data_IF_246811205714
#
_entry.id   IF_246811205714
#
_cell.length_a   1.000
_cell.length_b   1.000
_cell.length_c   1.000
_cell.angle_alpha   90.00
_cell.angle_beta   90.00
_cell.angle_gamma   90.00
#
_symmetry.space_group_name_H-M   'P 1'
#
loop_
_entity.id
_entity.type
_entity.pdbx_description
1 polymer ?
#
# COMPACT_ATOMS: atom_id res chain seq x y z
N UNK A 1 -15.15 -4.83 -18.90
CA UNK A 1 -15.67 -4.88 -17.72
C UNK A 1 -16.60 -5.79 -17.58
N UNK A 2 -16.97 -6.80 -17.29
CA UNK A 2 -17.82 -7.48 -16.97
C UNK A 2 -19.18 -7.88 -15.42
N UNK A 3 -20.26 -7.89 -15.53
CA UNK A 3 -21.40 -7.85 -14.77
C UNK A 3 -20.60 -7.70 -12.89
N UNK A 4 -19.75 -9.14 -13.38
CA UNK A 4 -19.35 -9.39 -11.89
C UNK A 4 -17.98 -8.50 -11.35
N UNK A 5 -17.57 -7.91 -12.30
CA UNK A 5 -16.80 -6.87 -12.02
C UNK A 5 -16.98 -6.02 -11.51
N UNK A 6 -17.96 -5.13 -11.60
CA UNK A 6 -19.08 -4.39 -10.80
C UNK A 6 -19.56 -4.32 -9.90
N UNK A 7 -19.80 -5.35 -9.29
CA UNK A 7 -20.65 -6.27 -8.16
C UNK A 7 -19.35 -5.94 -7.34
N UNK A 8 -18.42 -7.56 -7.60
CA UNK A 8 -17.20 -7.12 -6.53
C UNK A 8 -15.98 -5.92 -6.59
N UNK A 9 -16.61 -4.77 -7.29
CA UNK A 9 -16.16 -3.20 -6.97
C UNK A 9 -17.13 -2.50 -6.15
N UNK A 10 -18.10 -2.59 -5.90
CA UNK A 10 -19.14 -2.63 -4.90
C UNK A 10 -18.48 -3.82 -3.44
N UNK A 11 -18.57 -4.76 -3.33
CA UNK A 11 -18.66 -5.29 -1.99
C UNK A 11 -17.21 -5.33 -1.59
N UNK A 12 -16.35 -4.85 -2.70
CA UNK A 12 -14.46 -4.55 -2.25
C UNK A 12 -14.68 -3.33 -1.68
N UNK A 13 -15.44 -2.48 -2.18
CA UNK A 13 -15.30 -0.90 -1.64
C UNK A 13 -16.09 -1.30 -0.48
N UNK A 14 -17.34 -1.57 -0.32
CA UNK A 14 -18.29 -1.75 1.02
C UNK A 14 -17.21 -2.53 2.10
N UNK A 15 -16.75 -3.47 2.16
CA UNK A 15 -15.94 -4.43 3.13
C UNK A 15 -14.65 -3.42 2.98
N UNK A 16 -13.84 -2.89 2.20
CA UNK A 16 -12.59 -2.35 2.67
C UNK A 16 -12.91 -1.22 3.76
N UNK A 17 -14.05 0.20 3.51
CA UNK A 17 -14.62 0.93 4.45
C UNK A 17 -15.06 0.60 5.56
N UNK A 18 -15.77 -0.80 5.94
CA UNK A 18 -16.38 -1.10 6.90
C UNK A 18 -15.10 -2.20 7.42
N UNK A 19 -14.12 -2.53 7.11
CA UNK A 19 -12.68 -3.17 7.69
C UNK A 19 -11.70 -1.59 8.28
N UNK A 20 -11.29 -0.84 7.25
CA UNK A 20 -11.21 -0.36 8.09
C UNK A 20 -11.30 1.02 8.82
N UNK A 21 -12.99 0.72 9.10
CA UNK A 21 -13.72 1.66 10.28
C UNK A 21 -13.58 0.72 11.29
N UNK A 22 -13.22 -0.63 11.59
CA UNK A 22 -13.75 -1.40 12.53
C UNK A 22 -11.90 -1.53 13.00
N UNK A 23 -10.83 -1.77 12.04
CA UNK A 23 -9.43 -1.44 12.32
C UNK A 23 -8.81 -0.22 12.58
N UNK A 24 -9.51 0.98 12.54
CA UNK A 24 -8.82 2.44 12.95
C UNK A 24 -9.11 2.23 15.00
N UNK A 25 -7.54 2.49 14.56
CA UNK A 25 -7.00 1.57 16.26
C UNK A 25 -6.69 3.14 16.88
N UNK A 26 -7.01 4.59 15.80
CA UNK A 26 -6.36 5.22 16.38
C UNK A 26 -4.39 5.53 16.53
N UNK A 27 -4.07 4.64 16.02
CA UNK A 27 -2.52 4.16 15.85
C UNK A 27 -2.38 5.39 14.32
N UNK A 28 -1.53 6.48 14.46
CA UNK A 28 -1.22 7.46 13.89
C UNK A 28 0.15 7.05 13.36
N UNK A 29 0.98 7.24 12.57
CA UNK A 29 2.37 7.75 12.09
C UNK A 29 3.45 8.10 13.71
N UNK A 30 4.31 7.78 14.47
CA UNK A 30 4.50 8.32 15.88
C UNK A 30 5.48 9.38 15.36
N UNK A 31 5.39 9.73 14.13
CA UNK A 31 6.67 11.19 13.83
C UNK A 31 5.56 12.29 13.80
N UNK A 32 4.30 11.81 13.14
CA UNK A 32 3.58 12.96 12.59
C UNK A 32 1.86 12.81 13.14
N UNK A 33 1.57 11.68 13.47
CA UNK A 33 0.03 11.67 13.36
C UNK A 33 -1.03 11.69 12.12
N UNK A 34 -0.41 11.78 10.90
CA UNK A 34 -1.03 12.12 9.34
C UNK A 34 -1.64 10.23 9.01
N UNK A 35 -0.61 9.60 9.15
CA UNK A 35 -0.79 8.49 7.92
C UNK A 35 -1.47 7.20 9.49
N UNK A 36 -2.36 7.00 9.16
CA UNK A 36 -3.10 5.08 10.11
C UNK A 36 -2.37 4.18 9.62
N UNK A 37 -2.00 3.45 10.98
CA UNK A 37 -1.83 1.94 10.64
C UNK A 37 -3.06 1.30 9.75
N UNK A 38 -2.86 0.89 8.91
CA UNK A 38 -3.59 0.46 7.64
C UNK A 38 -4.09 -1.41 7.93
N UNK A 39 -4.25 -1.87 8.72
CA UNK A 39 -4.25 -3.61 7.69
C UNK A 39 -5.72 -3.82 7.12
N UNK A 40 -6.97 -2.82 6.83
CA UNK A 40 -7.85 -3.04 5.57
C UNK A 40 -7.05 -3.21 4.59
N UNK A 41 -5.99 -2.89 4.29
CA UNK A 41 -5.20 -3.23 2.96
C UNK A 41 -5.58 -4.49 2.41
N UNK A 42 -5.96 -5.53 3.57
CA UNK A 42 -5.92 -7.18 2.98
C UNK A 42 -6.83 -7.27 2.02
N UNK A 43 -8.48 -6.18 1.90
CA UNK A 43 -9.62 -6.28 1.67
C UNK A 43 -8.98 -5.96 0.00
N UNK A 44 -9.05 -5.06 -0.03
CA UNK A 44 -8.53 -4.31 -1.68
C UNK A 44 -7.13 -5.46 -2.69
N UNK A 45 -6.33 -5.63 -1.62
CA UNK A 45 -5.52 -6.89 -1.71
C UNK A 45 -6.20 -8.23 -2.13
N UNK A 46 -7.20 -8.88 -1.47
CA UNK A 46 -8.00 -9.94 -2.30
C UNK A 46 -8.50 -10.29 -3.12
N UNK A 47 -9.20 -8.81 -3.67
CA UNK A 47 -10.20 -8.39 -4.37
C UNK A 47 -9.03 -8.11 -5.60
N UNK A 48 -8.07 -7.70 -5.74
CA UNK A 48 -7.34 -7.41 -6.95
C UNK A 48 -7.01 -8.82 -7.21
N UNK A 49 -6.22 -9.57 -6.85
CA UNK A 49 -6.13 -10.94 -6.90
C UNK A 49 -6.78 -11.95 -7.57
N UNK A 50 -8.01 -11.99 -6.63
CA UNK A 50 -9.27 -12.93 -7.30
C UNK A 50 -9.79 -12.26 -9.10
N UNK A 51 -9.98 -10.90 -8.79
CA UNK A 51 -10.89 -10.09 -9.90
C UNK A 51 -10.10 -9.00 -10.91
N UNK A 52 -8.95 -8.97 -10.43
CA UNK A 52 -7.81 -8.24 -11.35
C UNK A 52 -8.02 -7.11 -10.94
N UNK A 53 -7.26 -6.55 -11.75
CA UNK A 53 -6.43 -4.50 -11.45
C UNK A 53 -7.83 -3.41 -11.51
N UNK A 54 -8.62 -3.67 -11.95
CA UNK A 54 -9.63 -2.79 -11.99
C UNK A 54 -10.50 -2.93 -10.81
N UNK A 55 -10.68 -4.49 -10.42
CA UNK A 55 -11.97 -4.27 -8.92
C UNK A 55 -10.98 -3.69 -7.96
N UNK A 56 -9.89 -4.54 -7.81
CA UNK A 56 -8.98 -4.17 -6.82
C UNK A 56 -8.81 -2.55 -6.70
N UNK A 57 -8.34 -1.68 -8.25
CA UNK A 57 -7.85 -0.32 -8.04
C UNK A 57 -9.25 0.44 -7.12
N UNK A 58 -10.45 0.26 -8.26
CA UNK A 58 -11.45 0.91 -8.41
C UNK A 58 -12.25 0.92 -6.70
N UNK A 59 -12.26 -0.72 -6.44
CA UNK A 59 -12.76 -0.68 -4.94
C UNK A 59 -12.17 -0.47 -3.74
N UNK A 60 -11.11 -0.46 -4.23
CA UNK A 60 -9.81 0.05 -2.76
C UNK A 60 -9.76 2.35 -2.97
N UNK A 61 -9.93 2.35 -4.07
CA UNK A 61 -10.09 3.85 -3.84
C UNK A 61 -11.63 4.52 -3.33
N UNK A 62 -12.19 3.34 -3.69
CA UNK A 62 -14.10 3.96 -3.31
C UNK A 62 -13.82 3.45 -1.50
N UNK A 63 -13.77 2.46 -1.37
CA UNK A 63 -13.79 2.14 0.19
C UNK A 63 -13.33 3.11 1.10
N UNK A 64 -11.57 3.28 0.70
CA UNK A 64 -10.45 4.58 1.22
C UNK A 64 -11.11 5.76 1.67
N UNK A 65 -12.09 5.90 0.32
CA UNK A 65 -12.62 7.59 0.25
C UNK A 65 -13.62 7.46 1.44
N UNK A 66 -14.59 6.34 1.66
CA UNK A 66 -15.86 6.55 2.73
C UNK A 66 -14.90 6.28 4.12
N UNK A 67 -13.89 5.46 3.93
CA UNK A 67 -13.13 5.32 5.49
C UNK A 67 -12.60 6.27 5.89
N UNK A 68 -11.95 7.53 4.98
CA UNK A 68 -11.35 8.82 5.34
C UNK A 68 -11.95 9.43 5.92
N UNK A 69 -13.80 9.55 4.64
CA UNK A 69 -14.26 10.84 4.73
C UNK A 69 -15.69 10.68 6.40
N UNK A 70 -16.05 9.61 6.60
CA UNK A 70 -16.78 8.97 7.79
C UNK A 70 -15.97 8.61 8.72
N UNK A 71 -14.61 8.06 8.98
CA UNK A 71 -14.58 7.70 10.23
C UNK A 71 -12.98 7.81 10.82
N UNK A 72 -12.19 8.67 9.26
CA UNK A 72 -10.91 8.89 9.44
C UNK A 72 -11.06 10.43 9.49
N UNK A 73 -10.08 11.53 8.98
CA UNK A 73 -10.05 12.71 9.16
C UNK A 73 -11.28 13.97 8.68
N UNK A 74 -11.92 13.02 7.89
CA UNK A 74 -13.56 13.82 7.33
C UNK A 74 -13.04 14.59 6.10
N UNK A 75 -11.80 14.82 6.02
CA UNK A 75 -11.48 15.80 4.42
C UNK A 75 -12.04 15.27 3.15
N UNK A 76 -12.70 15.18 2.98
CA UNK A 76 -13.26 14.62 0.95
C UNK A 76 -12.26 15.30 -0.17
N UNK A 77 -11.53 16.15 -0.18
CA UNK A 77 -11.03 16.48 -1.10
C UNK A 77 -9.61 16.14 -0.84
N UNK A 78 -8.72 15.99 0.38
CA UNK A 78 -7.31 15.09 0.95
C UNK A 78 -7.84 13.83 0.48
N UNK A 79 -8.66 13.05 0.80
CA UNK A 79 -9.08 11.54 0.28
C UNK A 79 -9.17 11.24 -1.43
N UNK A 80 -9.78 12.23 -1.66
CA UNK A 80 -10.22 11.89 -3.46
C UNK A 80 -8.77 12.20 -3.62
N UNK A 81 -8.10 13.28 -3.74
CA UNK A 81 -6.91 13.97 -4.07
C UNK A 81 -5.62 12.89 -4.08
N UNK A 82 -5.28 12.40 -3.02
CA UNK A 82 -4.10 11.39 -2.33
C UNK A 82 -4.97 10.14 -1.94
N UNK A 83 -5.50 9.51 -1.08
CA UNK A 83 -6.28 8.85 -0.48
C UNK A 83 -6.70 7.97 -1.44
N UNK A 84 -7.79 8.13 -2.57
CA UNK A 84 -8.07 7.37 -3.60
C UNK A 84 -6.93 7.54 -4.81
N UNK A 85 -6.43 8.40 -5.17
CA UNK A 85 -5.14 8.08 -5.97
C UNK A 85 -4.38 7.04 -5.81
N UNK A 86 -3.71 7.14 -4.76
CA UNK A 86 -2.76 6.07 -4.05
C UNK A 86 -3.22 4.49 -3.90
N UNK A 87 -4.70 4.30 -3.62
CA UNK A 87 -5.25 3.26 -3.09
C UNK A 87 -5.53 2.71 -4.94
N UNK A 88 -6.33 3.47 -5.86
CA UNK A 88 -6.28 3.30 -6.77
C UNK A 88 -5.19 2.41 -7.89
N UNK A 89 -3.87 3.71 -7.46
CA UNK A 89 -2.89 2.75 -8.54
C UNK A 89 -1.98 1.46 -8.02
N UNK A 90 -2.14 1.71 -6.14
CA UNK A 90 -1.39 0.25 -5.55
C UNK A 90 -2.28 -0.70 -5.79
N UNK A 91 -3.43 -0.64 -5.24
CA UNK A 91 -4.17 -1.97 -6.27
C UNK A 91 -4.34 -2.32 -7.54
N UNK A 92 -4.49 -1.56 -8.37
CA UNK A 92 -4.41 -1.83 -10.12
C UNK A 92 -3.00 -2.55 -9.75
N UNK A 93 -1.90 -1.47 -9.28
CA UNK A 93 -0.92 -2.48 -9.67
C UNK A 93 -0.39 -3.67 -9.09
N UNK A 94 -1.04 -4.10 -7.95
CA UNK A 94 -1.10 -5.28 -7.48
C UNK A 94 -1.76 -6.56 -8.30
N UNK A 95 -3.13 -6.21 -8.56
CA UNK A 95 -3.73 -6.67 -9.74
C UNK A 95 -3.54 -7.08 -10.83
N UNK A 96 -2.34 -6.04 -11.38
CA UNK A 96 -1.50 -6.32 -12.62
C UNK A 96 -0.59 -7.31 -12.67
N UNK A 97 0.35 -7.09 -11.56
CA UNK A 97 1.64 -7.86 -11.69
C UNK A 97 1.05 -9.28 -10.87
N UNK A 98 0.24 -9.20 -9.95
CA UNK A 98 0.42 -10.51 -9.26
C UNK A 98 -0.17 -11.67 -10.56
N UNK A 99 -0.36 -11.44 -11.67
CA UNK A 99 -1.37 -12.48 -12.55
C UNK A 99 0.18 -12.60 -13.91
N UNK A 100 0.85 -11.89 -13.58
CA UNK A 100 1.98 -12.11 -14.32
C UNK A 100 3.23 -13.90 -14.14
N UNK A 101 3.40 -13.88 -14.68
CA UNK A 101 4.65 -15.06 -15.21
C UNK A 101 6.10 -14.45 -14.70
N UNK A 102 6.46 -14.00 -13.79
CA UNK A 102 7.86 -12.96 -13.51
C UNK A 102 8.94 -14.25 -13.19
N UNK A 103 10.23 -13.78 -13.73
CA UNK A 103 11.33 -15.22 -13.19
C UNK A 103 11.50 -14.30 -11.71
N UNK A 104 12.34 -14.78 -11.12
CA UNK A 104 13.11 -14.67 -9.90
C UNK A 104 14.38 -13.34 -10.56
N UNK A 105 14.85 -13.73 -11.07
CA UNK A 105 16.07 -12.83 -11.56
C UNK A 105 15.36 -11.20 -11.71
N UNK A 106 13.88 -10.98 -12.40
CA UNK A 106 13.30 -10.22 -12.56
C UNK A 106 12.72 -9.40 -11.48
N UNK A 107 12.38 -10.44 -10.58
CA UNK A 107 11.84 -9.77 -9.32
C UNK A 107 12.98 -8.85 -8.27
N UNK A 108 14.31 -9.38 -8.31
CA UNK A 108 15.63 -9.56 -7.84
C UNK A 108 16.16 -8.29 -8.37
N UNK A 109 15.98 -8.00 -9.36
CA UNK A 109 16.63 -6.80 -9.72
C UNK A 109 15.87 -5.29 -9.36
N UNK A 110 14.53 -5.65 -9.70
CA UNK A 110 13.65 -4.72 -9.01
C UNK A 110 13.76 -4.42 -7.73
N UNK A 111 13.37 -5.65 -6.84
CA UNK A 111 14.31 -5.65 -5.25
C UNK A 111 15.01 -4.85 -5.13
N UNK A 112 16.15 -4.86 -5.93
CA UNK A 112 17.79 -4.59 -5.32
C UNK A 112 17.36 -3.01 -5.75
N UNK A 113 17.44 -2.34 -7.17
CA UNK A 113 17.07 -1.11 -7.99
C UNK A 113 16.49 -0.33 -7.05
N UNK A 114 15.33 -0.66 -5.94
CA UNK A 114 14.33 -0.11 -5.16
C UNK A 114 15.05 0.04 -4.02
N UNK A 115 15.49 -0.80 -3.50
CA UNK A 115 16.29 -0.77 -2.27
C UNK A 115 17.61 -0.15 -2.24
N UNK A 116 18.17 -0.39 -3.54
CA UNK A 116 19.14 0.72 -3.39
C UNK A 116 18.74 2.21 -3.92
N UNK A 117 18.04 2.91 -4.52
CA UNK A 117 17.42 3.87 -4.74
C UNK A 117 17.12 4.89 -3.29
N UNK A 118 16.07 3.54 -2.89
CA UNK A 118 15.19 4.20 -1.47
C UNK A 118 16.35 4.17 -0.24
N UNK A 119 17.58 3.45 -0.09
CA UNK A 119 18.42 3.72 0.89
C UNK A 119 19.79 5.03 0.19
N UNK A 120 19.83 4.72 -1.01
CA UNK A 120 20.74 6.11 -1.29
C UNK A 120 19.81 7.90 -1.21
N UNK A 121 18.49 7.77 -1.76
CA UNK A 121 17.64 8.67 -1.05
C UNK A 121 17.68 8.90 0.66
N UNK A 122 17.29 7.90 1.19
CA UNK A 122 17.62 8.01 2.92
C UNK A 122 18.58 8.73 3.12
N UNK A 123 20.05 8.19 2.65
CA UNK A 123 21.27 8.83 2.76
C UNK A 123 21.42 10.37 2.85
N UNK A 124 21.27 10.42 1.65
CA UNK A 124 21.30 12.23 0.90
C UNK A 124 20.11 12.92 2.04
N UNK A 125 19.23 12.89 2.53
CA UNK A 125 18.05 13.11 3.39
C UNK A 125 19.12 13.52 4.49
N UNK A 126 20.11 12.85 5.05
CA UNK A 126 20.58 12.89 6.41
C UNK A 126 21.89 13.14 6.09
N UNK A 127 22.25 13.73 4.70
CA UNK A 127 23.66 14.30 4.69
C UNK A 127 23.09 16.15 4.74
N UNK A 128 21.78 16.44 4.46
CA UNK A 128 21.06 17.47 4.59
C UNK A 128 20.61 17.95 5.30
N UNK A 129 21.28 17.44 6.62
CA UNK A 129 20.55 17.33 8.13
C UNK A 129 19.33 17.17 7.93
N UNK A 130 18.41 17.04 7.20
CA UNK A 130 16.27 16.37 7.51
C UNK A 130 16.63 15.79 8.17
N UNK A 131 16.87 14.08 8.57
CA UNK A 131 17.14 13.04 9.56
C UNK A 131 17.64 13.03 10.55
N UNK A 132 17.41 12.78 11.35
CA UNK A 132 18.04 12.43 12.21
C UNK A 132 18.82 10.84 12.10
N UNK A 133 19.51 10.35 13.06
CA UNK A 133 20.38 9.05 12.89
C UNK A 133 19.33 8.07 13.31
N UNK A 134 18.83 8.26 14.18
CA UNK A 134 17.24 7.24 15.06
C UNK A 134 16.26 7.47 13.46
N UNK A 135 15.93 7.97 12.76
CA UNK A 135 15.09 7.95 11.84
C UNK A 135 15.65 7.24 10.84
N UNK A 136 16.95 7.41 10.53
CA UNK A 136 17.29 6.79 9.16
C UNK A 136 17.25 5.43 9.48
N UNK A 137 17.98 4.75 10.97
CA UNK A 137 18.14 3.49 11.72
C UNK A 137 16.87 2.70 10.99
N UNK A 138 15.63 3.38 11.75
CA UNK A 138 14.52 3.52 11.83
C UNK A 138 14.30 2.77 10.88
N UNK A 139 13.99 3.47 9.05
CA UNK A 139 13.87 3.39 7.58
C UNK A 139 14.54 2.90 7.02
N UNK A 140 15.74 2.37 7.05
CA UNK A 140 16.65 1.42 6.45
C UNK A 140 16.10 0.15 7.48
N UNK A 141 15.89 0.26 8.49
CA UNK A 141 15.27 -1.36 9.32
C UNK A 141 14.06 -1.70 8.85
N UNK A 142 13.00 -0.74 8.21
CA UNK A 142 11.74 -1.60 7.88
C UNK A 142 11.83 -1.64 6.08
N UNK A 143 12.63 -1.33 5.52
CA UNK A 143 13.04 -0.99 4.24
C UNK A 143 13.47 -2.65 4.19
N UNK A 144 14.62 -3.12 4.44
CA UNK A 144 15.68 -4.28 4.36
C UNK A 144 14.64 -5.58 5.38
N UNK A 145 14.10 -5.36 6.13
CA UNK A 145 13.19 -5.93 6.88
C UNK A 145 12.04 -6.58 5.62
N UNK A 146 11.89 -5.60 5.10
CA UNK A 146 10.43 -5.94 4.20
C UNK A 146 11.00 -6.44 2.93
N UNK A 147 11.95 -6.28 2.41
CA UNK A 147 12.63 -6.93 1.41
C UNK A 147 13.31 -8.68 1.47
N UNK A 148 13.66 -8.55 2.91
CA UNK A 148 13.82 -9.76 3.32
C UNK A 148 12.65 -11.23 4.13
N UNK A 149 11.45 -9.98 4.01
CA UNK A 149 9.94 -10.29 4.14
C UNK A 149 9.67 -10.97 2.80
N UNK A 150 9.82 -10.03 1.72
CA UNK A 150 9.38 -10.49 0.41
C UNK A 150 9.92 -11.76 -0.04
N UNK A 151 11.66 -11.51 0.21
CA UNK A 151 12.10 -12.95 -0.30
C UNK A 151 12.08 -13.57 0.61
N UNK A 152 12.04 -13.71 1.89
CA UNK A 152 11.69 -15.39 2.56
C UNK A 152 10.13 -15.93 2.23
N UNK A 153 9.28 -15.12 2.43
CA UNK A 153 8.13 -15.39 1.98
C UNK A 153 7.64 -16.08 0.33
N UNK A 154 8.72 -15.32 -0.79
CA UNK A 154 8.84 -16.20 -2.11
C UNK A 154 9.43 -17.04 -2.04
N UNK A 155 10.97 -17.37 -1.17
CA UNK A 155 11.46 -18.58 -0.92
C UNK A 155 10.47 -20.18 0.12
N UNK A 156 9.66 -19.81 0.64
CA UNK A 156 9.07 -20.40 1.22
C UNK A 156 7.23 -20.75 0.75
N UNK A 157 6.90 -19.75 0.03
CA UNK A 157 5.84 -20.13 -0.50
C UNK A 157 6.29 -19.45 -2.39
N UNK A 158 6.92 -20.83 -3.05
CA UNK A 158 6.96 -20.35 -4.61
C UNK A 158 6.38 -19.88 -5.66
N UNK A 159 5.29 -20.66 -4.82
CA UNK A 159 3.48 -20.19 -5.91
C UNK A 159 3.19 -18.83 -5.59
N UNK A 160 3.36 -18.22 -4.74
CA UNK A 160 3.21 -16.67 -4.21
C UNK A 160 3.91 -15.74 -4.39
N UNK A 161 5.20 -16.18 -4.63
CA UNK A 161 6.11 -15.04 -5.23
C UNK A 161 5.55 -13.53 -6.27
N UNK A 162 4.74 -13.83 -7.24
CA UNK A 162 4.66 -12.77 -8.07
C UNK A 162 3.52 -12.03 -7.51
N UNK A 163 2.59 -12.60 -6.61
CA UNK A 163 1.97 -11.70 -5.52
C UNK A 163 2.76 -11.02 -4.54
N UNK A 164 3.97 -11.82 -4.19
CA UNK A 164 4.53 -10.92 -3.24
C UNK A 164 5.38 -9.71 -3.65
N UNK A 165 5.67 -9.73 -4.75
CA UNK A 165 6.50 -8.83 -5.67
C UNK A 165 5.51 -7.65 -5.78
N UNK A 166 4.11 -8.12 -6.28
CA UNK A 166 2.95 -7.16 -6.98
C UNK A 166 2.94 -6.23 -5.56
N UNK A 167 2.76 -6.76 -4.35
CA UNK A 167 2.21 -6.18 -3.34
C UNK A 167 3.17 -4.98 -2.41
N UNK A 168 4.96 -5.78 -3.02
CA UNK A 168 5.83 -4.50 -2.64
C UNK A 168 5.65 -3.36 -3.97
N UNK A 169 5.42 -3.74 -4.92
CA UNK A 169 5.39 -2.68 -6.36
C UNK A 169 4.13 -1.61 -5.58
N UNK A 170 3.44 -2.01 -5.72
CA UNK A 170 2.24 -1.52 -5.53
C UNK A 170 1.92 -0.73 -4.47
N UNK A 171 1.87 -1.29 -3.48
CA UNK A 171 2.47 -0.64 -1.92
C UNK A 171 3.30 0.38 -2.13
N UNK A 172 4.39 0.62 -2.86
CA UNK A 172 5.53 1.33 -2.82
C UNK A 172 5.11 2.56 -3.54
N UNK A 173 4.49 2.13 -4.97
CA UNK A 173 3.64 3.30 -5.70
C UNK A 173 2.53 3.74 -5.08
N UNK A 174 1.90 3.24 -4.40
CA UNK A 174 0.86 4.17 -3.75
C UNK A 174 1.17 4.77 -2.25
N UNK A 175 2.16 4.37 -1.79
CA UNK A 175 3.08 5.41 -0.70
C UNK A 175 3.56 6.42 -0.94
N UNK A 176 4.40 6.24 -2.24
CA UNK A 176 4.99 7.43 -3.33
C UNK A 176 3.70 8.75 -2.98
N UNK A 177 2.99 8.14 -3.87
CA UNK A 177 1.28 9.06 -3.75
C UNK A 177 0.91 9.85 -2.64
N UNK A 178 1.03 8.64 -1.55
CA UNK A 178 0.42 8.99 -0.07
C UNK A 178 1.91 10.01 0.38
N UNK A 179 3.42 9.84 0.61
CA UNK A 179 3.70 10.65 0.79
C UNK A 179 3.99 12.12 0.31
N UNK A 180 4.95 12.11 -0.90
CA UNK A 180 4.24 13.45 -1.80
C UNK A 180 3.35 14.18 -2.44
N UNK A 181 1.63 13.22 -2.20
CA UNK A 181 1.07 13.48 -2.12
C UNK A 181 0.48 15.07 -0.74
N UNK A 182 0.54 13.78 0.40
CA UNK A 182 0.58 14.81 1.15
C UNK A 182 1.31 16.30 1.83
N UNK A 183 2.86 15.74 1.31
CA UNK A 183 3.64 17.17 1.14
C UNK A 183 3.48 18.20 0.36
N UNK A 184 2.81 17.84 -1.02
CA UNK A 184 2.14 19.23 -1.86
C UNK A 184 1.22 19.54 -1.39
N UNK A 185 -0.11 18.50 -1.01
CA UNK A 185 -1.40 19.14 -0.83
C UNK A 185 -1.23 20.27 0.57
N UNK A 186 -0.39 20.29 1.50
CA UNK A 186 0.07 20.60 2.65
C UNK A 186 0.20 22.77 2.24
N UNK A 187 0.39 22.66 1.12
CA UNK A 187 1.23 24.01 0.55
C UNK A 187 0.10 24.38 0.01
N UNK A 188 -1.01 23.85 -0.65
CA UNK A 188 -2.54 24.31 -0.88
C UNK A 188 -3.24 24.32 -0.18
N UNK A 189 -3.34 24.03 0.58
CA UNK A 189 -4.55 23.50 1.53
C UNK A 189 -4.08 22.72 3.39
N UNK A 190 -4.52 23.36 4.31
CA UNK A 190 -4.26 22.78 5.45
C UNK A 190 -4.42 21.47 5.63
N UNK A 191 -3.50 20.37 6.31
CA UNK A 191 -3.56 19.27 6.72
C UNK A 191 -4.58 19.04 7.98
N UNK A 192 -5.51 18.17 7.97
CA UNK A 192 -5.99 18.02 8.86
C UNK A 192 -5.67 18.45 10.65
N UNK A 193 -6.48 19.04 11.43
CA UNK A 193 -5.52 19.70 12.70
C UNK A 193 -5.76 18.21 13.86
N UNK A 194 -6.04 17.28 13.55
CA UNK A 194 -5.77 16.24 14.33
C UNK A 194 -4.51 15.17 13.59
N UNK A 195 -3.73 16.16 13.11
CA UNK A 195 -2.46 15.70 12.74
C UNK A 195 -1.32 16.29 12.54
N UNK A 196 -0.88 17.49 13.53
CA UNK A 196 -0.04 17.97 13.94
C UNK A 196 0.84 18.84 13.01
N UNK A 197 1.11 18.91 11.99
CA UNK A 197 1.88 20.06 11.07
C UNK A 197 0.95 20.60 10.08
N UNK A 198 -0.09 21.11 10.62
CA UNK A 198 -1.04 21.90 9.40
C UNK A 198 -0.58 22.46 8.13
N UNK A 199 -0.26 23.41 7.96
CA UNK A 199 0.03 23.87 6.48
C UNK A 199 2.04 24.06 6.08
N UNK A 200 2.45 23.79 5.05
CA UNK A 200 4.08 23.49 4.87
C UNK A 200 4.82 22.96 5.37
N UNK A 201 4.06 21.52 5.17
CA UNK A 201 4.86 20.76 5.63
C UNK A 201 6.47 20.54 5.36
N UNK A 202 7.26 20.14 6.09
CA UNK A 202 8.94 20.37 5.54
C UNK A 202 8.66 18.91 4.57
N UNK A 203 9.95 18.83 3.62
CA UNK A 203 9.76 18.05 2.58
C UNK A 203 10.31 16.53 3.26
N UNK A 204 10.82 16.52 3.96
CA UNK A 204 11.29 15.11 4.70
C UNK A 204 9.81 14.43 4.75
N UNK A 205 9.33 15.50 5.20
CA UNK A 205 7.65 14.74 5.66
C UNK A 205 7.46 13.59 4.72
N UNK A 206 7.40 14.02 3.55
CA UNK A 206 6.76 12.99 2.38
C UNK A 206 7.44 11.88 2.57
N UNK A 207 8.87 11.99 2.89
CA UNK A 207 9.37 10.11 3.06
C UNK A 207 9.08 9.59 4.25
N UNK A 208 8.55 10.17 5.41
CA UNK A 208 8.54 9.37 6.41
C UNK A 208 7.02 8.86 6.61
N UNK A 209 6.09 9.58 5.73
CA UNK A 209 4.75 9.18 5.20
C UNK A 209 5.42 7.79 4.62
N UNK A 210 5.70 8.07 3.61
CA UNK A 210 5.94 6.62 2.29
C UNK A 210 6.69 5.89 3.14
N UNK A 211 7.41 6.00 3.70
CA UNK A 211 8.07 4.56 4.53
C UNK A 211 6.83 3.99 5.46
N UNK A 212 6.32 4.89 6.66
CA UNK A 212 5.63 4.52 7.58
C UNK A 212 4.67 3.83 6.55
N UNK A 213 3.48 4.60 5.90
CA UNK A 213 2.42 3.61 4.80
C UNK A 213 3.15 1.98 4.43
N UNK A 214 4.23 2.28 3.88
CA UNK A 214 4.55 1.04 3.25
C UNK A 214 4.86 -0.07 4.05
N UNK A 215 5.48 -0.06 5.04
CA UNK A 215 6.29 -0.51 6.67
C UNK A 215 4.95 -1.30 7.20
N UNK A 216 3.57 0.06 7.22
CA UNK A 216 2.57 -0.91 8.13
C UNK A 216 1.59 -1.75 7.44
N UNK A 217 1.60 -1.57 6.22
CA UNK A 217 0.75 -2.65 5.42
C UNK A 217 1.37 -3.53 4.76
N UNK A 218 2.90 -3.37 4.32
CA UNK A 218 3.43 -4.82 3.75
C UNK A 218 2.99 -5.82 4.94
N UNK A 219 3.70 -6.35 5.72
CA UNK A 219 3.28 -7.46 6.27
C UNK A 219 1.81 -8.18 6.21
N UNK A 220 1.11 -7.35 6.28
CA UNK A 220 -0.93 -8.11 6.34
C UNK A 220 -1.29 -8.13 4.88
N UNK A 221 -0.59 -7.72 3.83
CA UNK A 221 -0.49 -8.49 2.27
C UNK A 221 0.12 -9.36 2.10
N UNK A 222 1.44 -9.43 2.67
CA UNK A 222 1.93 -10.59 2.35
C UNK A 222 1.55 -11.87 3.45
N UNK A 223 1.53 -11.64 4.67
CA UNK A 223 1.26 -12.49 5.60
C UNK A 223 -0.73 -13.38 5.29
N UNK A 224 -1.36 -12.29 5.10
CA UNK A 224 -2.87 -12.52 5.18
C UNK A 224 -3.89 -12.73 3.75
N UNK A 225 -3.12 -12.22 2.86
CA UNK A 225 -3.97 -12.45 1.39
C UNK A 225 -3.34 -13.81 1.18
N UNK A 226 -2.06 -13.82 0.80
CA UNK A 226 -1.86 -14.95 -0.17
C UNK A 226 -3.28 -16.68 0.65
N UNK A 227 -2.97 -16.71 2.04
CA UNK A 227 -3.76 -17.85 2.40
C UNK A 227 -5.89 -17.67 2.38
N UNK A 228 -6.14 -16.46 2.52
CA UNK A 228 -7.42 -16.45 1.58
C UNK A 228 -7.42 -16.50 0.66
N UNK A 229 -7.19 -15.71 -0.37
CA UNK A 229 -7.25 -16.20 -1.97
C UNK A 229 -7.24 -17.83 -1.89
N UNK A 230 -6.41 -18.34 -1.14
CA UNK A 230 -5.87 -19.96 -1.52
C UNK A 230 -7.21 -20.86 -1.05
N UNK A 231 -7.84 -20.35 -0.23
CA UNK A 231 -9.33 -21.20 0.44
C UNK A 231 -9.87 -20.81 -0.61
N UNK A 232 -10.35 -19.44 -1.04
CA UNK A 232 -11.00 -18.96 -2.07
C UNK A 232 -11.02 -20.04 -3.58
N UNK A 233 -10.09 -20.29 -4.03
CA UNK A 233 -9.65 -20.65 -5.09
C UNK A 233 -9.85 -21.94 -4.98
N UNK A 234 -9.67 -22.68 -3.79
CA UNK A 234 -10.21 -24.29 -3.22
C UNK A 234 -11.83 -23.95 -3.23
N UNK A 235 -12.38 -23.02 -2.71
CA UNK A 235 -14.24 -22.94 -2.96
C UNK A 235 -14.58 -22.77 -3.96
N UNK A 236 -14.02 -21.44 -5.06
CA UNK A 236 -14.17 -21.09 -6.10
C UNK A 236 -13.14 -21.64 -7.22
N UNK A 237 -13.08 -22.55 -7.79
CA UNK A 237 -11.82 -23.06 -8.43
C UNK A 237 -12.26 -22.13 -9.76
N UNK A 238 -12.96 -21.77 -10.24
CA UNK A 238 -13.68 -20.77 -11.55
C UNK A 238 -12.87 -19.14 -11.28
N UNK A 239 -12.41 -18.86 -10.25
CA UNK A 239 -11.46 -17.64 -9.62
C UNK A 239 -10.04 -17.56 -10.08
N UNK A 240 -9.32 -19.23 -10.00
CA UNK A 240 -8.48 -19.65 -10.31
C UNK A 240 -7.59 -18.86 -11.66
N UNK A 241 -6.27 -18.18 -11.61
CA UNK A 241 -5.93 -17.74 -13.00
C UNK A 241 -5.71 -19.14 -13.91
N UNK A 242 -6.04 -18.96 -15.00
CA UNK A 242 -5.67 -20.05 -15.58
C UNK A 242 -3.65 -20.57 -16.00
N UNK A 243 -3.75 -21.48 -15.50
CA UNK A 243 -2.14 -21.80 -15.80
C UNK A 243 -1.43 -21.81 -16.94
N UNK A 244 -1.02 -20.74 -17.32
CA UNK A 244 -0.36 -20.27 -18.39
C UNK A 244 1.76 -21.49 -17.96
N UNK A 245 1.12 -22.23 -18.27
CA UNK A 245 2.73 -23.06 -18.46
C UNK A 245 3.60 -22.29 -19.39
#
# INVERSE_FOLDING_TARGET
MKTIDVAMIAVSAALYAIVGMLTNMGILDPAFGVVKFWPAVIVPGIFAVLFGRWVGGIGAAIGIFISDVVAGHGNAVLSFTIGCTSNFVGFYLVGLLSRRNMKWRDILIILTVGSVAMTGMTGYLYSINQLTLDVVALFLGVLYASVAIVIGFGLWKPEWKNYGFASVVGLLVGSAIIGFGLWAYSYVLPLPESVGLGRNAQFYASFLFLVWTFATEIPFLVAIVPPIVKVCYRAFPFLEPPNNG
#
